data_IF_842254724466
#
_entry.id   IF_842254724466
#
_cell.length_a   1.000
_cell.length_b   1.000
_cell.length_c   1.000
_cell.angle_alpha   90.00
_cell.angle_beta   90.00
_cell.angle_gamma   90.00
#
_symmetry.space_group_name_H-M   'P 1'
#
loop_
_entity.id
_entity.type
_entity.pdbx_description
1 polymer ?
#
# COMPACT_ATOMS: atom_id res chain seq x y z
N UNK A 1 37.05 45.55 -1.22
CA UNK A 1 35.76 44.77 -1.04
C UNK A 1 35.42 43.95 -2.12
N UNK A 2 35.14 42.67 -2.08
CA UNK A 2 34.47 41.95 -3.26
C UNK A 2 33.97 40.49 -2.41
N UNK A 3 32.29 40.84 -2.79
CA UNK A 3 31.65 40.50 -2.07
C UNK A 3 31.76 38.93 -2.04
N UNK A 4 31.41 38.27 -0.57
CA UNK A 4 31.72 36.88 -0.70
C UNK A 4 30.39 35.95 -0.95
N UNK A 5 31.06 35.10 -1.41
CA UNK A 5 30.09 33.83 -2.14
C UNK A 5 29.29 33.71 -0.82
N UNK A 6 27.67 33.16 -1.06
CA UNK A 6 26.73 31.87 -0.38
C UNK A 6 26.02 32.04 -1.13
N UNK A 7 25.27 30.98 -2.11
CA UNK A 7 24.44 30.38 -2.43
C UNK A 7 23.89 29.18 -1.61
N UNK A 8 23.26 30.01 -0.70
CA UNK A 8 22.57 29.05 0.49
C UNK A 8 21.71 27.78 -0.68
N UNK A 9 21.60 27.47 -1.32
CA UNK A 9 20.97 26.33 -1.40
C UNK A 9 19.72 25.64 -0.48
N UNK A 10 18.60 26.07 -0.51
CA UNK A 10 18.08 26.14 1.12
C UNK A 10 17.17 24.50 0.45
N UNK A 11 17.69 23.67 1.18
CA UNK A 11 18.00 22.06 1.19
C UNK A 11 16.60 21.65 2.41
N UNK A 12 15.28 21.93 2.50
CA UNK A 12 14.79 22.20 3.36
C UNK A 12 13.12 22.04 3.38
N UNK A 13 12.77 21.30 2.22
CA UNK A 13 11.95 20.37 2.84
C UNK A 13 11.39 19.41 1.97
N UNK A 14 11.62 18.29 2.82
CA UNK A 14 12.01 16.72 2.26
C UNK A 14 11.45 16.30 3.80
N UNK A 15 11.08 16.26 4.51
CA UNK A 15 10.12 16.49 5.93
C UNK A 15 8.69 16.00 6.49
N UNK A 16 8.35 15.84 5.08
CA UNK A 16 6.47 15.77 5.51
C UNK A 16 6.51 14.25 5.00
N UNK A 17 7.00 13.75 5.14
CA UNK A 17 7.13 11.92 5.04
C UNK A 17 5.79 11.33 5.53
N UNK A 18 4.51 10.99 5.24
CA UNK A 18 3.80 10.17 5.28
C UNK A 18 2.91 9.88 6.42
N UNK A 19 3.36 11.65 6.94
CA UNK A 19 1.93 11.69 8.59
C UNK A 19 0.72 11.86 8.30
N UNK A 20 0.49 11.76 7.05
CA UNK A 20 -1.39 12.15 6.62
C UNK A 20 -2.00 10.94 6.60
N UNK A 21 -1.17 9.84 6.54
CA UNK A 21 -1.95 8.44 6.11
C UNK A 21 -2.51 7.40 7.59
N UNK A 22 -3.49 8.25 8.16
CA UNK A 22 -4.05 8.30 9.21
C UNK A 22 -5.86 7.36 9.08
N UNK A 23 -5.40 5.71 9.47
CA UNK A 23 -6.87 5.02 9.10
C UNK A 23 -7.88 5.45 9.97
N UNK A 24 -8.16 6.84 10.23
CA UNK A 24 -9.73 7.42 11.23
C UNK A 24 -10.53 8.23 10.37
N UNK A 25 -11.58 8.47 11.04
CA UNK A 25 -12.48 9.32 10.09
C UNK A 25 -13.26 8.76 8.93
N UNK A 26 -13.19 7.01 8.94
CA UNK A 26 -13.76 6.65 8.20
C UNK A 26 -15.54 6.41 8.28
N UNK A 27 -16.31 7.30 7.04
CA UNK A 27 -17.54 7.29 7.43
C UNK A 27 -18.02 6.15 6.66
N UNK A 28 -19.89 6.22 7.42
CA UNK A 28 -20.19 4.57 7.08
C UNK A 28 -20.59 4.52 5.60
N UNK A 29 -20.89 5.70 4.56
CA UNK A 29 -20.68 5.47 3.56
C UNK A 29 -19.36 5.40 2.54
N UNK A 30 -18.30 5.57 3.04
CA UNK A 30 -17.58 4.97 2.69
C UNK A 30 -16.50 3.93 3.11
N UNK A 31 -17.32 3.42 3.90
CA UNK A 31 -16.74 2.32 4.62
C UNK A 31 -17.67 0.92 3.27
N UNK A 32 -18.73 1.45 3.01
CA UNK A 32 -19.62 0.82 2.63
C UNK A 32 -18.96 0.66 0.48
N UNK A 33 -18.60 1.68 0.65
CA UNK A 33 -17.83 1.93 -0.67
C UNK A 33 -16.62 1.10 -1.06
N UNK A 34 -15.89 1.43 0.06
CA UNK A 34 -14.43 0.22 0.24
C UNK A 34 -14.93 -1.10 0.26
N UNK A 35 -15.79 -1.57 1.26
CA UNK A 35 -16.33 -2.65 1.28
C UNK A 35 -16.87 -3.05 -0.56
N UNK A 36 -17.58 -2.68 -1.27
CA UNK A 36 -17.82 -3.23 -2.22
C UNK A 36 -16.79 -3.41 -3.03
N UNK A 37 -15.80 -2.38 -3.41
CA UNK A 37 -14.69 -2.00 -3.89
C UNK A 37 -13.63 -3.59 -3.42
N UNK A 38 -13.45 -3.86 -2.73
CA UNK A 38 -12.75 -5.03 -1.80
C UNK A 38 -13.55 -6.50 -2.24
N UNK A 39 -14.34 -6.61 -2.03
CA UNK A 39 -15.54 -7.67 -2.57
C UNK A 39 -15.21 -7.94 -4.33
N UNK A 40 -15.25 -6.80 -4.55
CA UNK A 40 -15.26 -6.79 -6.56
C UNK A 40 -13.65 -7.44 -7.13
N UNK A 41 -12.86 -6.70 -5.75
CA UNK A 41 -11.31 -7.10 -6.02
C UNK A 41 -11.53 -8.88 -5.67
N UNK A 42 -11.80 -8.88 -4.57
CA UNK A 42 -11.90 -10.60 -4.03
C UNK A 42 -12.50 -11.33 -5.37
N UNK A 43 -13.30 -11.46 -6.11
CA UNK A 43 -14.51 -11.95 -6.74
C UNK A 43 -13.64 -12.03 -7.79
N UNK A 44 -12.75 -11.25 -8.39
CA UNK A 44 -11.64 -11.00 -9.38
C UNK A 44 -10.88 -11.85 -9.67
N UNK A 45 -9.70 -11.61 -8.33
CA UNK A 45 -8.71 -12.16 -8.08
C UNK A 45 -9.08 -13.86 -7.58
N UNK A 46 -9.99 -14.23 -7.29
CA UNK A 46 -10.37 -15.79 -6.85
C UNK A 46 -10.60 -15.83 -8.10
N UNK A 47 -11.30 -15.70 -9.50
CA UNK A 47 -11.43 -16.15 -10.72
C UNK A 47 -9.92 -16.17 -11.67
N UNK A 48 -9.11 -15.19 -11.46
CA UNK A 48 -7.87 -14.88 -12.39
C UNK A 48 -6.85 -15.65 -12.07
N UNK A 49 -6.63 -15.48 -10.58
CA UNK A 49 -5.44 -16.36 -9.77
C UNK A 49 -5.93 -17.72 -9.08
N UNK A 50 -4.89 -18.57 -9.81
CA UNK A 50 -5.18 -19.43 -9.33
C UNK A 50 -5.29 -20.24 -8.15
N UNK A 51 -4.19 -19.99 -7.19
CA UNK A 51 -3.87 -20.06 -5.99
C UNK A 51 -4.54 -19.32 -5.08
N UNK A 52 -5.46 -17.92 -5.25
CA UNK A 52 -6.08 -17.07 -4.46
C UNK A 52 -6.79 -17.29 -2.96
N UNK A 53 -7.66 -18.36 -3.92
CA UNK A 53 -8.79 -19.67 -2.76
C UNK A 53 -8.03 -19.83 -1.81
N UNK A 54 -7.14 -20.63 -2.43
CA UNK A 54 -5.89 -21.48 -1.56
C UNK A 54 -5.21 -20.57 -0.19
N UNK A 55 -4.82 -19.42 -0.80
CA UNK A 55 -4.42 -18.36 0.08
C UNK A 55 -4.75 -17.62 1.28
N UNK A 56 -6.32 -17.32 0.57
CA UNK A 56 -7.62 -16.76 1.66
C UNK A 56 -7.66 -18.35 2.96
N UNK A 57 -7.66 -19.24 2.54
CA UNK A 57 -8.04 -20.68 3.12
C UNK A 57 -7.00 -20.54 4.28
N UNK A 58 -5.51 -20.59 4.02
CA UNK A 58 -4.20 -20.63 4.76
C UNK A 58 -4.01 -19.75 5.49
N UNK A 59 -4.35 -18.87 5.33
CA UNK A 59 -4.38 -17.88 5.93
C UNK A 59 -5.24 -17.27 7.02
N UNK A 60 -4.16 -16.71 8.09
CA UNK A 60 -5.07 -16.18 9.79
C UNK A 60 -5.68 -14.88 9.27
N UNK A 61 -5.53 -14.02 8.46
CA UNK A 61 -5.93 -12.64 8.26
C UNK A 61 -5.67 -12.44 6.73
N UNK A 62 -6.27 -11.28 5.64
CA UNK A 62 -5.93 -11.00 4.74
C UNK A 62 -6.02 -9.31 4.57
N UNK A 63 -5.24 -8.57 4.07
CA UNK A 63 -5.74 -7.19 3.96
C UNK A 63 -5.84 -6.93 2.25
N UNK A 64 -7.10 -6.53 1.69
CA UNK A 64 -7.35 -5.95 0.13
C UNK A 64 -7.20 -4.73 0.28
N UNK A 65 -6.45 -4.08 -0.96
CA UNK A 65 -6.58 -2.50 -1.53
C UNK A 65 -6.93 -2.56 -2.75
N UNK A 66 -8.04 -2.24 -3.24
CA UNK A 66 -8.79 -1.98 -4.19
C UNK A 66 -8.25 -0.46 -5.01
N UNK A 67 -7.64 -0.63 -6.11
CA UNK A 67 -7.53 -0.01 -6.99
C UNK A 67 -6.54 1.56 -6.87
N UNK A 68 -5.32 0.54 -5.98
CA UNK A 68 -4.32 1.13 -5.42
C UNK A 68 -3.64 2.38 -6.31
N UNK A 69 -3.22 3.31 -6.63
CA UNK A 69 -2.76 4.55 -7.63
C UNK A 69 -0.93 4.12 -7.14
N UNK A 70 -0.43 4.07 -7.87
CA UNK A 70 0.90 4.14 -8.21
C UNK A 70 1.53 4.96 -9.19
N UNK A 71 2.03 6.47 -8.86
CA UNK A 71 2.60 7.01 -10.15
C UNK A 71 3.78 8.07 -9.64
N UNK A 72 4.79 8.13 -10.87
CA UNK A 72 5.59 9.69 -10.64
C UNK A 72 6.02 10.08 -11.76
N UNK A 73 6.37 11.22 -11.31
CA UNK A 73 6.12 12.79 -12.43
C UNK A 73 7.69 13.19 -12.71
N UNK A 74 8.66 13.01 -13.54
CA UNK A 74 10.05 12.83 -13.31
C UNK A 74 10.90 12.67 -12.29
N UNK A 75 10.80 12.92 -11.59
CA UNK A 75 12.31 12.51 -9.86
C UNK A 75 10.88 11.86 -8.40
N UNK A 76 9.82 12.30 -8.42
CA UNK A 76 9.28 12.15 -7.41
C UNK A 76 7.51 11.89 -8.10
N UNK A 77 6.92 10.95 -6.78
CA UNK A 77 5.93 10.57 -6.99
C UNK A 77 5.44 10.06 -5.81
N UNK A 78 3.99 9.72 -5.61
CA UNK A 78 3.57 8.78 -4.77
C UNK A 78 1.99 7.78 -5.22
N UNK A 79 1.49 7.55 -4.38
CA UNK A 79 0.10 6.42 -4.48
C UNK A 79 -0.41 6.20 -3.28
N UNK A 80 -1.66 5.60 -3.15
CA UNK A 80 -1.95 4.93 -1.99
C UNK A 80 -3.20 4.24 -2.63
N UNK A 81 -4.28 4.10 -1.45
CA UNK A 81 -5.68 2.84 -1.58
C UNK A 81 -5.91 2.84 -0.04
N UNK A 82 -7.51 2.82 0.01
CA UNK A 82 -7.97 2.57 1.37
C UNK A 82 -8.50 1.02 1.32
N UNK A 83 -7.97 0.54 2.58
CA UNK A 83 -8.15 -0.94 1.94
C UNK A 83 -9.00 -1.93 3.40
N UNK A 84 -9.49 -2.95 3.51
CA UNK A 84 -9.87 -3.57 4.47
C UNK A 84 -9.11 -4.65 5.20
N UNK A 85 -9.00 -5.15 6.16
CA UNK A 85 -8.45 -6.24 6.66
C UNK A 85 -9.83 -7.34 7.27
N UNK A 86 -9.64 -8.63 6.60
CA UNK A 86 -10.86 -9.31 6.65
C UNK A 86 -10.18 -10.73 7.56
N UNK A 87 -10.79 -11.20 8.40
CA UNK A 87 -10.36 -12.62 9.25
C UNK A 87 -10.68 -13.80 8.19
N UNK A 88 -10.24 -14.92 8.82
CA UNK A 88 -10.41 -16.13 7.35
C UNK A 88 -11.90 -16.26 7.23
N UNK A 89 -12.48 -16.16 7.85
CA UNK A 89 -13.84 -15.99 7.66
C UNK A 89 -14.82 -14.88 7.30
N UNK A 90 -13.83 -13.91 6.38
CA UNK A 90 -14.72 -13.24 5.12
C UNK A 90 -15.01 -11.80 6.11
N UNK A 91 -14.71 -12.00 7.65
CA UNK A 91 -15.90 -10.80 8.41
C UNK A 91 -14.60 -9.35 8.63
N UNK A 92 -15.01 -8.06 8.57
CA UNK A 92 -14.00 -7.23 7.98
C UNK A 92 -13.53 -6.90 10.08
N UNK A 93 -12.32 -6.56 9.90
CA UNK A 93 -11.35 -6.71 11.29
C UNK A 93 -11.39 -5.00 11.28
N UNK A 94 -10.61 -4.66 10.25
CA UNK A 94 -9.75 -3.01 10.62
C UNK A 94 -10.15 -2.60 9.36
N UNK A 95 -10.03 -1.27 8.60
CA UNK A 95 -9.14 -0.48 7.86
C UNK A 95 -7.96 0.07 8.24
N UNK A 96 -7.39 -0.10 6.96
CA UNK A 96 -6.26 0.72 6.41
C UNK A 96 -6.28 1.28 5.20
N UNK A 97 -5.35 2.41 5.82
CA UNK A 97 -4.81 3.17 4.51
C UNK A 97 -3.46 3.02 3.96
N UNK A 98 -3.20 2.95 3.02
CA UNK A 98 -1.86 2.81 2.03
C UNK A 98 -1.32 4.40 1.96
N UNK A 99 -0.22 4.36 2.11
CA UNK A 99 0.17 5.11 1.21
C UNK A 99 1.84 5.46 0.34
N UNK A 100 2.25 5.70 -0.62
CA UNK A 100 3.18 5.51 -1.41
C UNK A 100 4.16 6.24 -1.84
N UNK A 101 5.29 6.54 -1.83
CA UNK A 101 6.35 7.45 -2.43
C UNK A 101 6.98 6.64 -3.12
N UNK A 102 7.15 7.28 -4.27
CA UNK A 102 7.88 6.81 -5.52
C UNK A 102 9.38 8.02 -5.76
N UNK A 103 10.32 7.34 -5.86
CA UNK A 103 11.69 7.86 -6.08
C UNK A 103 12.43 7.60 -6.99
N UNK A 104 12.40 7.99 -8.23
CA UNK A 104 13.41 7.63 -9.21
C UNK A 104 12.60 8.35 -10.79
N UNK A 105 13.04 7.92 -11.79
CA UNK A 105 12.99 8.65 -13.38
C UNK A 105 11.62 7.82 -13.99
N UNK A 106 10.55 8.77 -13.98
CA UNK A 106 9.35 7.98 -15.11
C UNK A 106 8.48 9.10 -15.24
N UNK A 107 7.34 8.40 -15.88
CA UNK A 107 6.38 9.44 -15.95
C UNK A 107 4.92 8.41 -16.31
N UNK A 108 3.87 9.34 -15.89
CA UNK A 108 2.23 8.51 -15.85
C UNK A 108 2.52 7.40 -14.62
N UNK A 109 1.32 7.18 -14.46
CA UNK A 109 0.82 6.25 -13.20
C UNK A 109 0.33 4.71 -13.37
N UNK A 110 -0.71 4.05 -12.78
CA UNK A 110 -0.58 2.84 -13.19
C UNK A 110 -1.74 2.21 -11.99
N UNK A 111 -2.99 1.68 -12.00
CA UNK A 111 -3.48 1.23 -11.17
C UNK A 111 -3.71 -0.18 -10.91
N UNK A 112 -3.72 -0.74 -9.66
CA UNK A 112 -3.30 -2.09 -9.89
C UNK A 112 -4.33 -2.36 -8.07
N UNK A 113 -5.05 -3.80 -8.39
CA UNK A 113 -5.54 -4.40 -7.07
C UNK A 113 -3.64 -5.10 -6.06
N UNK A 114 -4.30 -5.08 -4.92
CA UNK A 114 -3.26 -6.22 -4.12
C UNK A 114 -3.99 -6.74 -2.97
N UNK A 115 -3.14 -7.18 -2.26
CA UNK A 115 -3.83 -9.04 -1.31
C UNK A 115 -2.35 -9.13 -0.81
N UNK A 116 -2.47 -8.52 0.74
CA UNK A 116 -1.93 -8.91 1.56
C UNK A 116 -2.54 -10.35 2.47
N UNK A 117 -1.69 -11.12 2.43
CA UNK A 117 -1.91 -12.63 2.98
C UNK A 117 -1.06 -12.74 4.58
N UNK A 118 -1.33 -12.40 6.01
CA UNK A 118 -1.27 -12.66 7.09
C UNK A 118 -1.27 -14.63 7.44
N UNK A 119 -0.38 -15.08 7.44
CA UNK A 119 -0.25 -17.00 7.52
C UNK A 119 -0.52 -17.32 9.10
N UNK A 120 -0.33 -15.71 10.09
CA UNK A 120 -0.78 -16.53 11.35
C UNK A 120 -0.90 -14.89 11.86
N UNK A 121 -1.42 -15.21 13.42
CA UNK A 121 -1.78 -13.66 14.40
C UNK A 121 -0.07 -13.15 14.48
N UNK A 122 0.86 -13.29 14.54
CA UNK A 122 1.96 -12.30 14.66
C UNK A 122 2.60 -11.95 13.39
N UNK A 123 2.15 -12.29 11.96
CA UNK A 123 2.28 -11.36 10.97
C UNK A 123 1.36 -10.33 10.93
N UNK A 124 -0.05 -10.36 11.42
CA UNK A 124 -1.02 -9.41 11.75
C UNK A 124 -0.69 -8.56 12.28
N UNK A 125 -0.46 -8.45 13.72
CA UNK A 125 -0.03 -8.02 14.68
C UNK A 125 1.56 -7.06 14.46
N UNK A 126 1.86 -7.47 13.57
CA UNK A 126 3.40 -6.70 12.95
C UNK A 126 2.81 -5.26 11.94
N UNK A 127 1.69 -6.20 11.25
CA UNK A 127 1.32 -5.24 10.29
C UNK A 127 0.21 -4.37 11.19
N UNK A 128 -0.52 -4.67 12.25
CA UNK A 128 -1.24 -3.66 12.93
C UNK A 128 -0.34 -2.67 14.11
N UNK A 129 0.54 -2.83 14.26
CA UNK A 129 1.74 -2.14 14.76
C UNK A 129 2.20 -1.03 14.13
N UNK A 130 2.08 -1.09 12.59
CA UNK A 130 2.58 -0.21 11.51
C UNK A 130 4.10 0.09 11.63
N UNK A 131 4.92 -1.29 11.83
CA UNK A 131 6.11 -1.36 11.91
C UNK A 131 6.32 -1.74 10.37
N UNK A 132 5.75 -1.64 9.37
CA UNK A 132 5.81 -1.66 7.83
C UNK A 132 6.48 -0.47 7.02
N UNK A 133 7.36 0.20 7.25
CA UNK A 133 7.62 0.70 5.99
C UNK A 133 8.51 0.25 4.73
N UNK A 134 8.27 -0.10 3.76
CA UNK A 134 8.35 -0.59 2.83
C UNK A 134 9.92 0.48 2.60
N UNK A 135 11.09 0.21 2.83
CA UNK A 135 12.00 1.63 2.00
C UNK A 135 12.89 2.04 3.46
N UNK A 136 13.90 1.31 4.63
CA UNK A 136 14.22 1.74 5.62
C UNK A 136 14.29 2.51 6.22
N UNK A 137 14.78 2.71 7.96
CA UNK A 137 15.34 1.93 8.84
C UNK A 137 15.22 0.50 9.71
N UNK A 138 14.38 0.55 9.55
CA UNK A 138 13.27 -0.75 9.41
C UNK A 138 12.79 -1.15 8.97
N UNK A 139 13.04 -1.54 7.30
CA UNK A 139 12.55 -1.18 6.23
C UNK A 139 13.20 -1.98 4.85
N UNK A 140 11.95 -2.31 4.32
CA UNK A 140 12.22 -3.41 2.82
C UNK A 140 11.96 -2.39 2.03
N UNK A 141 12.82 -1.76 1.24
CA UNK A 141 13.00 -0.92 0.08
C UNK A 141 12.32 -2.29 -0.92
N UNK A 142 11.49 -1.53 -1.89
CA UNK A 142 11.19 -2.74 -2.96
C UNK A 142 11.82 -1.88 -4.26
N UNK A 143 12.34 -2.83 -4.99
CA UNK A 143 12.67 -2.12 -6.57
C UNK A 143 11.25 -2.61 -6.79
N UNK A 144 10.80 -1.65 -7.51
CA UNK A 144 9.86 -1.64 -8.22
C UNK A 144 10.34 -1.20 -9.83
N UNK A 145 10.21 -2.29 -10.93
CA UNK A 145 10.29 -1.99 -12.24
C UNK A 145 9.23 -2.07 -12.72
N UNK A 146 9.00 -0.84 -13.23
CA UNK A 146 7.41 -0.48 -14.16
C UNK A 146 7.71 -1.34 -15.60
N UNK A 147 7.22 -2.20 -15.75
CA UNK A 147 6.75 -3.32 -16.70
C UNK A 147 6.12 -4.50 -16.25
N UNK A 148 6.10 -5.24 -15.38
CA UNK A 148 5.32 -6.10 -14.99
C UNK A 148 5.56 -7.20 -14.13
N UNK A 149 4.27 -6.92 -13.08
CA UNK A 149 3.64 -7.62 -12.55
C UNK A 149 4.86 -8.57 -11.15
N UNK A 150 5.44 -8.45 -10.58
CA UNK A 150 6.27 -8.83 -9.53
C UNK A 150 7.01 -7.89 -8.75
N UNK A 151 6.49 -8.15 -7.61
CA UNK A 151 7.33 -7.58 -6.35
C UNK A 151 7.53 -9.08 -4.85
N UNK A 152 8.71 -9.27 -5.12
CA UNK A 152 9.06 -10.07 -4.42
C UNK A 152 9.30 -9.58 -3.04
N UNK A 153 8.38 -10.42 -1.71
CA UNK A 153 8.61 -9.81 -0.68
C UNK A 153 9.22 -11.16 0.30
N UNK A 154 10.15 -11.16 1.41
CA UNK A 154 10.73 -12.14 2.41
C UNK A 154 9.48 -13.10 2.90
N UNK A 155 10.14 -14.08 3.26
CA UNK A 155 9.58 -15.67 3.82
C UNK A 155 8.25 -15.53 4.51
N UNK A 156 7.59 -14.67 4.96
CA UNK A 156 6.62 -14.78 5.87
C UNK A 156 5.17 -13.96 5.66
N UNK A 157 5.27 -13.59 4.51
CA UNK A 157 3.77 -13.29 3.74
C UNK A 157 3.64 -13.34 2.22
N UNK A 158 2.49 -13.75 1.83
CA UNK A 158 2.25 -13.83 0.63
C UNK A 158 1.77 -12.56 -0.05
N UNK A 159 1.68 -12.51 -1.43
CA UNK A 159 1.33 -11.40 -1.95
C UNK A 159 0.48 -11.75 -3.06
N UNK A 160 -0.37 -11.01 -3.61
CA UNK A 160 -1.36 -11.05 -5.23
C UNK A 160 -1.69 -9.65 -5.13
N UNK A 161 -0.84 -9.38 -6.80
CA UNK A 161 -1.23 -7.98 -7.43
C UNK A 161 -1.94 -8.16 -8.52
N UNK A 162 -2.68 -7.87 -9.19
CA UNK A 162 -3.22 -7.57 -10.45
C UNK A 162 -2.92 -6.36 -11.03
N UNK A 163 -2.61 -5.64 -11.83
CA UNK A 163 -2.67 -4.58 -12.72
C UNK A 163 -3.76 -4.51 -13.24
N UNK A 164 -5.01 -3.14 -12.47
CA UNK A 164 -6.41 -2.84 -13.55
C UNK A 164 -5.73 -2.06 -14.47
N UNK A 165 -4.84 -0.85 -15.02
CA UNK A 165 -4.61 -0.19 -16.08
C UNK A 165 -2.95 -0.07 -15.92
N UNK A 166 -2.38 -0.20 -17.00
CA UNK A 166 -0.33 0.23 -17.14
C UNK A 166 -0.99 1.38 -18.53
N UNK A 167 0.23 2.84 -17.81
CA UNK A 167 0.43 4.09 -18.88
C UNK A 167 1.94 3.90 -18.29
N UNK A 168 2.15 4.11 -17.85
CA UNK A 168 3.31 4.17 -16.62
C UNK A 168 4.78 3.55 -17.35
N UNK A 169 5.78 4.42 -17.51
CA UNK A 169 7.21 3.94 -18.02
C UNK A 169 8.15 4.67 -17.09
N UNK A 170 8.89 3.75 -16.10
CA UNK A 170 9.82 3.94 -15.21
C UNK A 170 10.48 3.22 -14.34
N UNK A 171 11.79 3.60 -13.64
CA UNK A 171 12.87 2.87 -12.46
C UNK A 171 12.42 3.80 -11.55
N UNK A 172 11.72 3.64 -10.12
CA UNK A 172 11.79 4.27 -9.28
C UNK A 172 11.91 3.21 -7.82
N UNK A 173 12.33 3.67 -7.03
CA UNK A 173 12.30 2.83 -5.65
C UNK A 173 11.02 3.48 -5.20
N UNK A 174 10.27 2.41 -4.49
CA UNK A 174 8.81 2.56 -3.87
C UNK A 174 8.91 2.87 -2.47
N UNK A 175 8.23 3.15 -1.49
CA UNK A 175 8.32 3.56 -0.25
C UNK A 175 6.86 2.94 0.19
N UNK A 176 6.48 2.71 1.22
CA UNK A 176 5.05 1.99 1.44
C UNK A 176 4.85 2.43 2.91
N UNK A 177 4.08 2.92 3.67
CA UNK A 177 3.50 2.98 4.97
C UNK A 177 2.09 2.60 4.75
N UNK A 178 1.95 1.55 5.54
CA UNK A 178 0.45 1.18 6.21
C UNK A 178 -0.21 1.96 7.53
N UNK A 179 -1.27 2.46 7.82
CA UNK A 179 -1.81 2.59 8.87
C UNK A 179 -2.90 1.75 9.31
N UNK A 180 -3.38 0.79 10.04
CA UNK A 180 -4.31 0.62 11.00
C UNK A 180 -4.96 1.23 11.79
N UNK A 181 -6.88 0.77 11.67
CA UNK A 181 -7.36 0.91 13.20
C UNK A 181 -8.20 -0.23 13.21
N UNK A 182 -8.73 -0.68 13.69
CA UNK A 182 -9.70 -1.96 14.16
C UNK A 182 -11.14 -0.81 13.62
N UNK A 183 -11.84 -1.81 12.96
CA UNK A 183 -12.94 -0.88 12.11
C UNK A 183 -14.41 -0.21 12.84
N UNK A 184 -14.54 -0.59 14.45
CA UNK A 184 -14.69 0.66 15.14
C UNK A 184 -14.54 1.65 15.72
N UNK A 185 -13.11 1.73 15.79
CA UNK A 185 -12.64 2.71 16.13
C UNK A 185 -12.71 3.65 14.71
N UNK A 186 -11.83 2.85 13.29
CA UNK A 186 -12.00 3.81 12.58
C UNK A 186 -13.16 4.54 11.99
N UNK A 187 -14.53 4.13 12.61
CA UNK A 187 -15.92 4.56 12.36
C UNK A 187 -15.96 5.66 13.48
N UNK A 188 -15.33 5.68 14.42
CA UNK A 188 -16.21 6.30 15.40
C UNK A 188 -16.01 7.93 15.63
N UNK A 189 -15.33 8.57 14.62
CA UNK A 189 -14.55 10.15 14.62
C UNK A 189 -15.34 10.68 13.58
#
# INVERSE_FOLDING_TARGET
MKKQMKAVLGLGVLGAGLGGCAATGLTPEAYEITKAECQATVTHLSNTEIEFDGLVKSSHAWAVFPGEFSGIHYIVGGGGSDGLIYNNSGEVLGYSRHARINLGLGFFGQYADFVIFFPNEEALNAFQEGNWSVGGEAGWGILGLAASGQQSFTEVHEFVSDPRSGGGAGVYLTFDNFSYNDIDTAMSE
#
